data_IF_037372945412
#
_entry.id   IF_037372945412
#
_cell.length_a   1.000
_cell.length_b   1.000
_cell.length_c   1.000
_cell.angle_alpha   90.00
_cell.angle_beta   90.00
_cell.angle_gamma   90.00
#
_symmetry.space_group_name_H-M   'P 1'
#
loop_
_entity.id
_entity.type
_entity.pdbx_description
1 polymer ?
#
# COMPACT_ATOMS: atom_id res chain seq x y z
N UNK A 1 63.68 38.43 15.62
CA UNK A 1 61.72 38.92 15.69
C UNK A 1 61.65 37.51 15.03
N UNK A 2 60.86 36.60 16.03
CA UNK A 2 59.97 35.23 15.28
C UNK A 2 58.97 35.14 16.04
N UNK A 3 57.55 35.92 15.56
CA UNK A 3 56.56 35.52 16.39
C UNK A 3 56.06 33.68 16.25
N UNK A 4 55.65 32.97 17.36
CA UNK A 4 55.13 31.97 17.22
C UNK A 4 53.85 32.15 16.91
N UNK A 5 52.80 31.89 15.95
CA UNK A 5 51.50 31.99 15.41
C UNK A 5 50.70 30.60 16.29
N UNK A 6 50.08 30.81 17.23
CA UNK A 6 49.63 29.61 17.66
C UNK A 6 48.29 29.57 16.59
N UNK A 7 48.15 28.36 15.92
CA UNK A 7 46.91 27.66 15.36
C UNK A 7 45.84 27.12 16.14
N UNK A 8 44.79 27.87 16.62
CA UNK A 8 43.50 27.31 17.03
C UNK A 8 42.63 26.91 15.41
N UNK A 9 42.49 25.60 15.45
CA UNK A 9 41.43 24.94 13.90
C UNK A 9 40.23 24.43 14.88
N UNK A 10 39.63 24.67 14.71
CA UNK A 10 37.78 24.30 14.94
C UNK A 10 37.89 22.82 14.60
N UNK A 11 37.21 21.99 15.60
CA UNK A 11 36.55 21.45 15.35
C UNK A 11 35.34 20.89 14.68
N UNK A 12 34.71 20.75 13.54
CA UNK A 12 33.59 20.79 13.19
C UNK A 12 32.86 19.66 13.20
N UNK A 13 32.29 19.48 14.09
CA UNK A 13 30.90 18.47 14.23
C UNK A 13 30.00 18.28 13.16
N UNK A 14 30.61 17.09 12.64
CA UNK A 14 29.43 16.69 11.41
C UNK A 14 27.98 16.08 12.06
N UNK A 15 26.87 16.45 12.17
CA UNK A 15 25.78 16.66 12.69
C UNK A 15 25.05 15.00 11.20
N UNK A 16 25.52 14.28 11.60
CA UNK A 16 24.60 13.16 10.89
C UNK A 16 22.95 13.16 11.26
N UNK A 17 22.28 13.86 10.97
CA UNK A 17 20.70 13.80 10.64
C UNK A 17 20.21 13.28 10.54
N UNK A 18 19.99 11.86 10.97
CA UNK A 18 19.00 10.49 11.47
C UNK A 18 17.68 10.86 10.50
N UNK A 19 17.23 11.12 9.21
CA UNK A 19 16.22 11.23 8.45
C UNK A 19 15.25 9.55 9.23
N UNK A 20 14.10 9.95 9.78
CA UNK A 20 13.65 8.79 10.81
C UNK A 20 12.28 8.49 9.39
N UNK A 21 13.37 7.78 9.00
CA UNK A 21 12.32 6.97 8.32
C UNK A 21 11.10 5.77 8.49
N UNK A 22 10.21 6.48 8.55
CA UNK A 22 9.33 5.83 9.53
C UNK A 22 8.29 5.29 9.08
N UNK A 23 8.63 3.59 8.75
CA UNK A 23 7.59 2.35 7.83
C UNK A 23 6.21 3.39 7.95
N UNK A 24 5.72 2.46 6.41
CA UNK A 24 4.00 3.05 6.63
C UNK A 24 3.72 1.89 7.50
N UNK A 25 2.64 1.92 8.43
CA UNK A 25 1.94 0.91 9.30
C UNK A 25 1.75 -0.41 8.32
N UNK A 26 2.09 -1.03 9.26
CA UNK A 26 2.18 -2.26 8.25
C UNK A 26 0.53 -2.96 8.90
N UNK A 27 -0.44 -3.28 8.10
CA UNK A 27 -1.70 -3.82 8.11
C UNK A 27 -1.53 -4.97 8.53
N UNK A 28 -2.09 -5.62 9.56
CA UNK A 28 -2.60 -6.88 10.22
C UNK A 28 -2.86 -7.59 9.31
N UNK A 29 -1.69 -8.87 9.08
CA UNK A 29 -2.07 -10.32 8.31
C UNK A 29 -2.74 -11.06 9.20
N UNK A 30 -4.26 -11.15 8.35
CA UNK A 30 -4.76 -12.82 8.76
C UNK A 30 -4.34 -13.81 8.47
N UNK A 31 -4.21 -14.71 9.22
CA UNK A 31 -4.01 -16.05 8.79
C UNK A 31 -4.23 -16.29 7.40
N UNK A 32 -5.40 -15.98 6.43
CA UNK A 32 -5.58 -15.73 5.31
C UNK A 32 -4.95 -14.71 4.21
N UNK A 33 -3.71 -13.94 5.18
CA UNK A 33 -3.39 -12.75 4.11
C UNK A 33 -4.27 -11.78 4.26
N UNK A 34 -4.07 -10.33 3.44
CA UNK A 34 -4.74 -8.96 3.72
C UNK A 34 -5.98 -9.10 3.26
N UNK A 35 -6.73 -8.53 4.21
CA UNK A 35 -8.57 -8.81 4.05
C UNK A 35 -8.70 -7.05 3.34
N UNK A 36 -8.97 -6.57 2.26
CA UNK A 36 -9.84 -5.27 1.82
C UNK A 36 -10.98 -5.20 2.30
N UNK A 37 -11.50 -4.71 2.75
CA UNK A 37 -13.45 -4.50 2.80
C UNK A 37 -14.06 -3.36 1.96
N UNK A 38 -14.66 -3.73 1.30
CA UNK A 38 -16.09 -2.74 0.33
C UNK A 38 -17.17 -2.44 1.38
N UNK A 39 -16.76 -1.43 1.83
CA UNK A 39 -18.16 -0.32 3.06
C UNK A 39 -17.87 1.11 2.26
N UNK A 40 -19.38 1.30 2.97
CA UNK A 40 -19.62 2.81 2.06
C UNK A 40 -18.64 3.32 0.85
N UNK A 41 -19.09 3.16 -0.16
CA UNK A 41 -18.70 2.96 -1.46
C UNK A 41 -17.28 3.39 -1.15
N UNK A 42 -15.79 2.50 -1.01
CA UNK A 42 -14.95 2.47 -0.65
C UNK A 42 -14.01 1.12 -0.77
N UNK A 43 -13.14 1.03 -1.26
CA UNK A 43 -11.67 -0.30 -0.91
C UNK A 43 -11.43 0.68 0.57
N UNK A 44 -11.09 -0.28 1.75
CA UNK A 44 -10.66 -0.36 3.12
C UNK A 44 -9.51 -1.46 3.44
N UNK A 45 -8.51 -1.15 3.29
CA UNK A 45 -7.72 -0.07 2.85
C UNK A 45 -7.85 0.51 1.43
N UNK A 46 -7.47 2.09 1.16
CA UNK A 46 -7.25 2.32 -0.22
C UNK A 46 -5.67 2.01 -0.45
N UNK A 47 -4.83 1.71 0.81
CA UNK A 47 -3.40 1.69 0.12
C UNK A 47 -2.92 0.61 0.75
N UNK A 48 -2.33 -0.37 0.30
CA UNK A 48 -1.95 -1.62 0.55
C UNK A 48 -0.52 -1.92 -0.06
N UNK A 49 0.63 -2.15 0.99
CA UNK A 49 1.52 -2.76 0.55
C UNK A 49 1.80 -4.56 0.56
N UNK A 50 2.63 -5.08 0.01
CA UNK A 50 2.37 -6.72 -0.06
C UNK A 50 3.68 -6.98 -0.98
N UNK A 51 4.11 -8.52 -0.36
CA UNK A 51 5.20 -9.27 -1.03
C UNK A 51 5.02 -9.85 -2.07
N UNK A 52 5.44 -9.78 -3.37
CA UNK A 52 5.11 -11.03 -4.58
C UNK A 52 4.61 -12.23 -3.59
N UNK A 53 3.82 -12.86 -4.14
CA UNK A 53 3.35 -14.10 -3.97
C UNK A 53 2.45 -14.27 -2.72
N UNK A 54 1.96 -12.70 -2.04
CA UNK A 54 0.73 -12.66 -1.20
C UNK A 54 -0.63 -12.67 -2.22
N UNK A 55 -1.66 -13.49 -1.76
CA UNK A 55 -2.79 -13.10 -2.04
C UNK A 55 -3.77 -12.50 -1.14
N UNK A 56 -4.44 -10.60 -1.96
CA UNK A 56 -5.36 -10.24 -1.67
C UNK A 56 -6.72 -10.77 -1.70
N UNK A 57 -7.71 -10.90 -0.37
CA UNK A 57 -8.84 -10.88 -0.70
C UNK A 57 -9.75 -9.63 -0.54
N UNK A 58 -10.75 -9.64 -1.09
CA UNK A 58 -11.92 -7.98 -1.04
C UNK A 58 -12.95 -8.61 -0.26
N UNK A 59 -13.30 -8.05 0.68
CA UNK A 59 -14.66 -8.84 1.06
C UNK A 59 -15.73 -7.69 0.91
N UNK A 60 -16.87 -7.70 0.21
CA UNK A 60 -18.15 -6.88 0.05
C UNK A 60 -19.10 -6.66 1.29
N UNK A 61 -19.09 -5.97 2.10
CA UNK A 61 -19.82 -5.74 3.54
C UNK A 61 -20.84 -4.14 3.24
N UNK A 62 -20.88 -3.96 1.71
CA UNK A 62 -22.33 -2.85 1.18
C UNK A 62 -23.66 -3.83 0.93
N UNK A 63 -24.73 -3.22 1.08
CA UNK A 63 -25.66 -3.89 -0.19
C UNK A 63 -25.44 -3.90 -0.84
N UNK A 64 -25.19 -3.14 -1.29
CA UNK A 64 -24.96 -2.81 -3.04
C UNK A 64 -23.78 -3.45 -3.46
N UNK A 65 -23.88 -4.04 -5.03
CA UNK A 65 -23.07 -4.93 -5.87
C UNK A 65 -21.70 -3.85 -6.23
N UNK A 66 -20.72 -4.65 -5.77
CA UNK A 66 -19.42 -4.35 -6.16
C UNK A 66 -18.79 -5.24 -6.90
N UNK A 67 -17.78 -4.49 -7.54
CA UNK A 67 -16.79 -4.92 -8.31
C UNK A 67 -15.12 -4.63 -8.00
N UNK A 68 -13.93 -5.66 -8.71
CA UNK A 68 -12.71 -5.44 -8.28
C UNK A 68 -12.23 -5.68 -9.40
N UNK A 69 -11.75 -4.73 -10.40
CA UNK A 69 -11.07 -4.43 -11.56
C UNK A 69 -10.04 -3.61 -11.27
N UNK A 70 -9.04 -4.34 -11.88
CA UNK A 70 -7.32 -3.92 -12.28
C UNK A 70 -7.67 -2.73 -13.93
N UNK A 71 -6.85 -1.76 -13.75
CA UNK A 71 -7.16 -0.66 -14.80
C UNK A 71 -6.36 -1.44 -15.79
N UNK A 72 -5.41 -2.17 -15.80
CA UNK A 72 -4.33 -2.78 -16.48
C UNK A 72 -5.11 -3.92 -17.70
N UNK A 73 -6.38 -4.57 -16.83
CA UNK A 73 -7.16 -5.96 -17.18
C UNK A 73 -6.14 -6.74 -16.52
N UNK A 74 -5.74 -7.03 -16.04
CA UNK A 74 -5.23 -8.27 -15.45
C UNK A 74 -5.84 -8.95 -14.78
N UNK A 75 -7.30 -8.58 -13.83
CA UNK A 75 -8.04 -9.22 -13.42
C UNK A 75 -9.43 -8.23 -13.20
N UNK A 76 -10.40 -9.44 -12.72
CA UNK A 76 -11.60 -8.37 -12.87
C UNK A 76 -12.24 -9.91 -12.04
N UNK A 77 -13.13 -9.17 -11.23
CA UNK A 77 -14.27 -9.94 -10.66
C UNK A 77 -15.27 -10.27 -11.23
N UNK A 78 -16.65 -10.90 -10.63
CA UNK A 78 -17.76 -10.77 -10.94
C UNK A 78 -18.41 -9.65 -9.93
N UNK A 79 -19.96 -9.26 -10.46
CA UNK A 79 -20.10 -8.52 -9.20
C UNK A 79 -20.37 -9.20 -8.04
N UNK A 80 -20.01 -8.56 -7.03
CA UNK A 80 -19.92 -9.18 -5.51
C UNK A 80 -21.03 -8.83 -4.88
N UNK A 81 -22.07 -9.33 -4.60
CA UNK A 81 -22.94 -8.88 -3.67
C UNK A 81 -22.71 -8.92 -2.04
N UNK A 82 -23.39 -8.61 -1.44
CA UNK A 82 -23.32 -8.45 0.31
C UNK A 82 -22.47 -9.94 0.83
N UNK A 83 -21.68 -9.70 1.42
CA UNK A 83 -20.77 -10.76 2.00
C UNK A 83 -19.97 -11.37 1.30
N UNK A 84 -19.93 -11.51 -0.42
CA UNK A 84 -19.42 -11.90 -1.23
C UNK A 84 -18.13 -11.81 -1.14
N UNK A 85 -16.86 -12.83 -1.55
CA UNK A 85 -15.28 -12.21 -1.68
C UNK A 85 -14.82 -12.68 -3.08
N UNK A 86 -14.20 -11.70 -3.29
CA UNK A 86 -13.34 -12.10 -4.47
C UNK A 86 -11.63 -12.00 -4.09
N UNK A 87 -10.36 -12.85 -4.26
CA UNK A 87 -9.30 -13.17 -4.30
C UNK A 87 -8.47 -13.29 -5.21
N UNK A 88 -7.14 -12.67 -5.13
CA UNK A 88 -6.38 -12.52 -6.78
C UNK A 88 -4.32 -12.65 -5.74
N UNK A 89 -4.16 -13.48 -6.55
CA UNK A 89 -2.65 -13.71 -6.06
C UNK A 89 -1.71 -12.80 -6.93
N UNK A 90 -0.48 -11.93 -6.37
CA UNK A 90 0.31 -11.20 -6.84
C UNK A 90 1.60 -11.49 -7.17
N UNK A 91 1.44 -12.18 -7.92
CA UNK A 91 3.09 -12.74 -8.23
C UNK A 91 4.74 -11.73 -8.38
N UNK A 92 3.66 -10.65 -9.47
CA UNK A 92 5.21 -9.87 -9.97
C UNK A 92 5.12 -8.45 -8.93
N UNK A 93 6.16 -8.03 -8.71
CA UNK A 93 6.00 -6.89 -8.38
C UNK A 93 5.74 -5.83 -9.29
N UNK A 94 5.19 -4.48 -8.67
CA UNK A 94 4.62 -3.70 -9.16
C UNK A 94 3.56 -2.62 -8.51
N UNK A 95 3.21 -1.56 -9.49
CA UNK A 95 1.87 -1.07 -8.75
C UNK A 95 0.84 -1.36 -9.58
N UNK A 96 -0.79 -1.88 -8.74
CA UNK A 96 -1.95 -2.21 -9.59
C UNK A 96 -2.55 -1.15 -9.15
N UNK A 97 -3.30 -0.60 -9.97
CA UNK A 97 -4.65 0.14 -9.71
C UNK A 97 -6.01 -0.47 -9.99
N UNK A 98 -6.61 -0.67 -8.69
CA UNK A 98 -7.61 -0.91 -8.81
C UNK A 98 -8.77 -0.31 -8.46
N UNK A 99 -10.54 -0.75 -9.16
CA UNK A 99 -11.41 0.10 -9.42
C UNK A 99 -12.70 -0.38 -9.54
N UNK A 100 -13.72 0.27 -8.79
CA UNK A 100 -15.14 -0.68 -8.71
C UNK A 100 -15.86 -0.41 -10.57
N UNK A 101 -15.77 -1.11 -10.92
CA UNK A 101 -16.42 -1.29 -12.37
C UNK A 101 -17.64 -0.49 -12.40
N UNK A 102 -18.57 -0.77 -11.68
CA UNK A 102 -19.76 0.04 -11.06
C UNK A 102 -20.42 1.23 -10.71
N UNK A 103 -18.47 1.73 -9.69
CA UNK A 103 -18.83 2.78 -8.77
C UNK A 103 -17.38 3.29 -9.31
N UNK A 104 -17.18 3.96 -10.16
CA UNK A 104 -15.77 4.38 -11.09
C UNK A 104 -14.69 4.94 -9.84
N UNK A 105 -15.37 5.87 -9.39
CA UNK A 105 -14.67 6.82 -8.50
C UNK A 105 -13.95 5.68 -7.39
N UNK A 106 -14.27 4.53 -6.91
CA UNK A 106 -13.73 3.54 -5.89
C UNK A 106 -12.81 3.28 -6.07
N UNK A 107 -11.34 3.73 -5.84
CA UNK A 107 -9.86 2.94 -6.33
C UNK A 107 -9.00 2.75 -4.59
N UNK A 108 -8.07 2.01 -5.21
CA UNK A 108 -7.13 1.07 -4.38
C UNK A 108 -5.98 0.90 -5.14
N UNK A 109 -4.53 1.16 -4.51
CA UNK A 109 -3.68 1.04 -5.33
C UNK A 109 -2.69 -0.08 -4.30
N UNK A 110 -2.89 -0.79 -4.53
CA UNK A 110 -1.50 -2.14 -4.41
C UNK A 110 -0.32 -2.09 -5.29
N UNK A 111 0.71 -2.26 -3.90
CA UNK A 111 2.03 -2.09 -4.11
C UNK A 111 2.75 -3.39 -3.86
N UNK A 112 3.03 -3.98 -4.96
CA UNK A 112 3.64 -5.26 -4.69
C UNK A 112 5.43 -5.42 -4.78
N UNK A 113 6.45 -5.68 -3.64
CA UNK A 113 7.80 -5.88 -3.36
C UNK A 113 8.25 -6.82 -3.68
#
# INVERSE_FOLDING_TARGET
>A
MIRFQRHRIVAVLILCGAAACTPPAAFAQGPNGPLVTIRNFMFSPMSTTIKAGTTITWKNLDAEPHTVVNDAGIFHSKALDQDETYSFRFDKPGVYKVFCGIHPYMKETITVE
#
